data_IF_544276766826
#
_entry.id   IF_544276766826
#
_cell.length_a   1.000
_cell.length_b   1.000
_cell.length_c   1.000
_cell.angle_alpha   90.00
_cell.angle_beta   90.00
_cell.angle_gamma   90.00
#
_symmetry.space_group_name_H-M   'P 1'
#
loop_
_entity.id
_entity.type
_entity.pdbx_description
1 polymer ?
#
# COMPACT_ATOMS: atom_id res chain seq x y z
N UNK A 1 11.93 11.90 -3.00
CA UNK A 1 10.67 11.22 -3.15
C UNK A 1 10.65 9.91 -4.48
N UNK A 2 10.17 9.05 -4.00
CA UNK A 2 10.83 7.59 -4.82
C UNK A 2 9.63 7.85 -6.51
N UNK A 3 10.27 7.13 -6.94
CA UNK A 3 10.09 6.97 -8.59
C UNK A 3 8.64 6.45 -8.84
N UNK A 4 8.07 6.68 -10.32
CA UNK A 4 6.81 6.24 -10.66
C UNK A 4 7.04 4.78 -10.62
N UNK A 5 8.31 3.93 -11.12
CA UNK A 5 8.52 2.69 -11.33
C UNK A 5 8.38 1.99 -9.64
N UNK A 6 9.25 2.61 -8.90
CA UNK A 6 8.97 2.56 -7.28
C UNK A 6 7.15 2.44 -6.84
N UNK A 7 6.82 2.99 -7.78
CA UNK A 7 5.38 3.05 -6.83
C UNK A 7 4.55 2.16 -7.18
N UNK A 8 4.66 2.01 -8.42
CA UNK A 8 4.00 0.88 -9.50
C UNK A 8 4.11 -0.10 -9.35
N UNK A 9 5.17 -0.51 -8.92
CA UNK A 9 6.18 -2.17 -8.52
C UNK A 9 5.44 -2.34 -6.90
N UNK A 10 5.58 -1.11 -5.80
CA UNK A 10 5.27 -1.33 -4.97
C UNK A 10 3.11 -1.77 -5.01
N UNK A 11 2.42 -1.20 -5.61
CA UNK A 11 1.44 -1.70 -5.69
C UNK A 11 1.04 -2.61 -6.27
N UNK A 12 1.65 -3.39 -7.35
CA UNK A 12 1.79 -4.77 -8.20
C UNK A 12 1.65 -5.85 -7.15
N UNK A 13 2.53 -5.81 -6.65
CA UNK A 13 3.37 -6.82 -5.60
C UNK A 13 2.28 -6.65 -4.29
N UNK A 14 2.04 -5.20 -3.99
CA UNK A 14 1.19 -5.45 -2.78
C UNK A 14 -0.94 -5.96 -3.75
N UNK A 15 -1.41 -5.63 -4.27
CA UNK A 15 -2.62 -6.80 -5.02
C UNK A 15 -2.51 -7.97 -5.21
N UNK A 16 -0.97 -8.23 -5.71
CA UNK A 16 -0.69 -9.70 -5.82
C UNK A 16 -1.07 -10.11 -4.70
N UNK A 17 -0.81 -9.79 -3.25
CA UNK A 17 -0.97 -10.26 -2.06
C UNK A 17 -2.22 -10.40 -1.25
N UNK A 18 -2.81 -9.15 -1.69
CA UNK A 18 -4.26 -8.12 -1.06
C UNK A 18 -4.90 -9.75 -0.52
N UNK A 19 -5.05 -10.31 -1.36
CA UNK A 19 -6.44 -11.42 -0.68
C UNK A 19 -6.21 -12.55 0.42
N UNK A 20 -4.12 -12.42 0.46
CA UNK A 20 -4.04 -13.61 1.82
C UNK A 20 -3.52 -12.33 2.59
N UNK A 21 -3.56 -11.18 2.36
CA UNK A 21 -3.08 -10.21 3.32
C UNK A 21 -4.46 -9.80 4.33
N UNK A 22 -5.56 -9.57 3.17
CA UNK A 22 -7.14 -9.42 4.09
C UNK A 22 -7.45 -10.41 4.65
N UNK A 23 -7.27 -11.74 4.56
CA UNK A 23 -7.30 -12.84 5.43
C UNK A 23 -6.33 -12.98 6.41
N UNK A 24 -5.53 -12.34 6.67
CA UNK A 24 -4.53 -12.58 7.82
C UNK A 24 -4.52 -12.01 8.98
N UNK A 25 -4.20 -12.11 10.52
CA UNK A 25 -3.98 -11.23 11.16
C UNK A 25 -3.15 -9.83 11.09
N UNK A 26 -1.73 -10.31 10.89
CA UNK A 26 -0.93 -9.10 10.39
C UNK A 26 -1.21 -7.88 9.92
N UNK A 27 -1.19 -6.50 10.66
CA UNK A 27 -1.28 -5.31 10.05
C UNK A 27 -0.29 -4.53 8.98
N UNK A 28 1.03 -5.40 9.28
CA UNK A 28 2.39 -5.28 8.33
C UNK A 28 2.96 -6.58 7.58
N UNK A 29 2.28 -6.44 6.48
CA UNK A 29 2.99 -7.58 6.09
C UNK A 29 3.82 -7.32 4.76
N UNK A 30 5.15 -8.69 4.79
CA UNK A 30 6.46 -8.64 4.22
C UNK A 30 5.91 -8.52 2.81
N UNK A 31 6.54 -7.66 1.84
CA UNK A 31 6.57 -7.64 0.37
C UNK A 31 8.23 -8.24 0.10
N UNK A 32 7.35 -9.51 -0.67
CA UNK A 32 9.07 -9.78 -1.46
C UNK A 32 9.00 -10.34 -2.68
N UNK A 33 9.41 -8.34 -3.31
CA UNK A 33 9.99 -8.34 -4.08
C UNK A 33 10.88 -7.28 -4.32
N UNK A 34 11.41 -7.33 -5.30
CA UNK A 34 12.72 -6.32 -5.18
C UNK A 34 12.08 -5.15 -6.09
N UNK A 35 12.66 -4.14 -5.25
CA UNK A 35 12.22 -2.63 -5.93
C UNK A 35 13.44 -2.23 -7.40
N UNK A 36 12.62 -1.60 -8.08
CA UNK A 36 13.76 -0.93 -9.21
C UNK A 36 15.23 -0.58 -8.53
N UNK A 37 16.85 -0.66 -9.23
CA UNK A 37 17.69 -0.25 -8.97
C UNK A 37 18.10 1.23 -8.63
N UNK A 38 18.55 0.62 -7.50
CA UNK A 38 18.97 2.34 -6.74
C UNK A 38 17.56 2.75 -5.42
N UNK A 39 16.78 2.39 -5.73
CA UNK A 39 15.25 2.35 -4.64
C UNK A 39 15.58 1.61 -3.55
N UNK A 40 15.05 1.88 -2.29
CA UNK A 40 15.65 0.82 -0.98
C UNK A 40 14.20 -0.26 -1.18
N UNK A 41 14.59 -0.93 -0.52
CA UNK A 41 13.39 -2.09 -0.05
C UNK A 41 11.67 -1.38 -0.30
N UNK A 42 10.97 -2.70 -0.85
CA UNK A 42 9.85 -1.93 -0.44
C UNK A 42 9.69 -2.18 0.88
N UNK A 43 8.60 -1.15 1.49
CA UNK A 43 8.07 -1.10 2.63
C UNK A 43 7.25 -2.18 2.81
N UNK A 44 6.68 -2.39 4.14
CA UNK A 44 5.44 -3.43 4.30
C UNK A 44 4.03 -3.18 4.20
N UNK A 45 3.60 -4.04 3.48
CA UNK A 45 2.18 -4.09 3.26
C UNK A 45 1.60 -3.30 4.10
N UNK A 46 0.89 -2.43 4.36
CA UNK A 46 -0.32 -2.23 4.61
C UNK A 46 -1.27 -1.21 3.84
N UNK A 47 -3.15 -1.13 4.14
CA UNK A 47 -4.28 -0.82 3.26
C UNK A 47 -3.66 0.94 2.90
N UNK A 48 -3.14 1.71 4.28
CA UNK A 48 -3.00 2.87 4.25
C UNK A 48 -1.83 3.20 2.97
N UNK A 49 -0.66 2.00 2.75
CA UNK A 49 0.51 1.91 1.94
C UNK A 49 0.41 2.25 0.75
N UNK A 50 -0.70 1.19 0.17
CA UNK A 50 -1.68 0.58 -0.36
C UNK A 50 -1.67 1.85 -1.30
N UNK A 51 -2.77 2.41 -0.75
CA UNK A 51 -3.58 3.77 -0.57
C UNK A 51 -2.83 5.06 -1.04
N UNK A 52 -2.10 5.59 0.05
CA UNK A 52 -1.11 6.28 -0.37
C UNK A 52 -0.14 6.27 -1.73
N UNK A 53 0.12 5.18 -1.96
CA UNK A 53 1.12 4.98 -3.56
C UNK A 53 0.28 5.00 -4.52
N UNK A 54 -1.27 5.06 -4.78
CA UNK A 54 -1.97 4.78 -5.63
C UNK A 54 -2.49 6.53 -5.84
N UNK A 55 -2.54 6.94 -4.93
CA UNK A 55 -2.75 8.45 -4.56
C UNK A 55 -1.29 9.20 -5.36
N UNK A 56 -0.22 8.89 -5.17
CA UNK A 56 0.63 8.96 -5.47
C UNK A 56 1.12 8.97 -6.81
N UNK A 57 0.98 7.73 -7.53
CA UNK A 57 0.90 7.55 -8.89
C UNK A 57 0.24 8.32 -9.65
N UNK A 58 -1.33 8.21 -9.36
CA UNK A 58 -1.93 9.29 -9.81
C UNK A 58 -1.69 10.77 -10.15
N UNK A 59 -1.28 11.66 -9.04
CA UNK A 59 -0.60 12.77 -9.20
C UNK A 59 0.44 12.48 -10.06
N UNK A 60 1.07 11.93 -10.67
CA UNK A 60 2.06 12.26 -11.49
C UNK A 60 2.06 12.00 -12.70
N UNK A 61 2.70 12.73 -13.63
CA UNK A 61 2.64 12.63 -14.98
C UNK A 61 3.63 11.39 -15.44
N UNK A 62 2.91 9.87 -15.89
CA UNK A 62 3.39 9.01 -16.02
C UNK A 62 4.26 8.30 -17.74
N UNK A 63 5.18 8.50 -17.83
CA UNK A 63 5.64 7.87 -18.98
C UNK A 63 4.71 7.01 -19.73
N UNK A 64 4.54 6.92 -21.00
CA UNK A 64 3.51 6.26 -21.62
C UNK A 64 3.62 4.57 -21.65
N UNK A 65 5.01 4.07 -21.52
CA UNK A 65 5.18 2.95 -21.48
C UNK A 65 4.40 2.27 -19.77
N UNK A 66 4.39 3.06 -18.71
CA UNK A 66 3.83 3.00 -17.45
C UNK A 66 2.29 3.32 -17.33
N UNK A 67 1.99 4.01 -18.38
CA UNK A 67 -0.21 4.43 -18.28
C UNK A 67 -0.50 3.47 -18.29
N UNK A 68 -0.22 2.08 -19.36
CA UNK A 68 -1.28 0.71 -19.26
C UNK A 68 -0.91 -0.05 -18.59
N UNK A 69 -0.30 -0.19 -17.70
CA UNK A 69 0.51 -1.13 -16.77
C UNK A 69 0.10 -0.49 -15.09
N UNK A 70 0.10 0.92 -14.93
CA UNK A 70 -0.84 1.35 -13.97
C UNK A 70 -1.83 1.26 -13.71
N UNK A 71 -3.30 1.30 -14.47
CA UNK A 71 -4.47 1.48 -14.80
C UNK A 71 -4.89 0.05 -14.48
N UNK A 72 -3.79 -0.98 -15.69
CA UNK A 72 -4.35 -2.36 -14.95
C UNK A 72 -4.42 -2.59 -13.70
N UNK A 73 -3.20 -2.25 -12.95
CA UNK A 73 -3.28 -2.44 -11.60
C UNK A 73 -3.88 -1.90 -10.87
N UNK A 74 -4.61 -0.71 -11.35
CA UNK A 74 -5.37 0.43 -9.97
C UNK A 74 -6.89 -0.77 -9.97
N UNK A 75 -7.01 -1.01 -11.11
CA UNK A 75 -8.36 -2.16 -12.19
C UNK A 75 -8.44 -2.94 -11.33
N UNK A 76 -7.63 -3.65 -10.92
CA UNK A 76 -6.77 -5.10 -10.28
C UNK A 76 -7.36 -4.81 -8.80
N UNK A 77 -6.73 -3.56 -8.08
CA UNK A 77 -6.73 -3.18 -6.65
C UNK A 77 -8.31 -3.16 -6.09
N UNK A 78 -9.02 -2.33 -7.18
CA UNK A 78 -10.38 -2.05 -7.24
C UNK A 78 -11.08 -3.13 -6.93
N UNK A 79 -11.36 -4.21 -8.56
CA UNK A 79 -11.28 -5.37 -8.13
C UNK A 79 -11.48 -6.43 -6.23
N UNK A 80 -10.41 -6.01 -6.16
CA UNK A 80 -9.90 -6.48 -4.94
C UNK A 80 -10.58 -6.68 -3.72
N UNK A 81 -10.65 -5.08 -3.68
CA UNK A 81 -11.57 -4.05 -2.95
C UNK A 81 -12.91 -4.97 -3.11
N UNK A 82 -13.74 -4.08 -3.76
CA UNK A 82 -14.76 -4.66 -4.62
C UNK A 82 -15.04 -6.24 -3.91
N UNK A 83 -14.27 -7.51 -4.23
CA UNK A 83 -14.49 -8.86 -3.82
C UNK A 83 -14.69 -8.86 -2.58
N UNK A 84 -14.12 -8.15 -1.51
CA UNK A 84 -14.18 -8.45 -0.27
C UNK A 84 -14.27 -6.98 0.47
N UNK A 85 -15.39 -6.50 0.41
CA UNK A 85 -15.34 -4.87 1.21
C UNK A 85 -14.99 -5.19 2.95
N UNK A 86 -16.00 -6.36 3.36
CA UNK A 86 -15.81 -6.51 4.56
C UNK A 86 -14.52 -7.29 5.60
N UNK A 87 -13.97 -8.04 4.69
CA UNK A 87 -12.68 -8.06 5.17
C UNK A 87 -11.46 -6.97 4.75
N UNK A 88 -12.03 -5.65 4.12
CA UNK A 88 -11.21 -4.66 3.97
C UNK A 88 -11.01 -3.77 4.86
N UNK A 89 -12.59 -3.62 5.19
CA UNK A 89 -13.01 -2.85 6.42
C UNK A 89 -12.85 -3.10 7.29
N UNK A 90 -12.82 -4.15 7.95
CA UNK A 90 -12.07 -4.52 9.05
C UNK A 90 -10.58 -4.42 9.37
N UNK A 91 -10.10 -5.03 8.06
CA UNK A 91 -8.25 -4.56 8.11
C UNK A 91 -7.94 -2.91 8.65
N UNK A 92 -9.02 -2.37 8.09
CA UNK A 92 -8.54 -0.62 7.39
C UNK A 92 -9.09 0.06 9.20
N UNK A 93 -10.09 -0.15 9.26
CA UNK A 93 -10.53 -0.28 10.83
C UNK A 93 -8.95 -0.34 11.95
N UNK A 94 -8.65 -1.77 12.05
CA UNK A 94 -7.79 -2.17 12.56
C UNK A 94 -6.30 -1.46 12.14
N UNK A 95 -5.54 -1.20 11.15
CA UNK A 95 -4.78 -0.50 10.82
C UNK A 95 -4.95 1.36 11.03
N UNK A 96 -6.18 1.64 10.88
CA UNK A 96 -5.99 2.99 11.39
C UNK A 96 -6.07 3.16 12.77
N UNK A 97 -7.00 2.34 13.93
CA UNK A 97 -6.95 2.38 15.06
C UNK A 97 -5.14 2.26 15.61
N UNK A 98 -4.59 1.31 15.29
CA UNK A 98 -3.03 1.27 15.25
C UNK A 98 -2.43 1.97 15.39
N UNK A 99 -2.67 3.16 14.07
CA UNK A 99 -1.42 4.17 13.25
C UNK A 99 -1.82 5.28 14.23
N UNK A 100 -3.50 5.70 15.21
CA UNK A 100 -3.79 6.75 15.64
C UNK A 100 -3.13 6.24 17.42
N UNK A 101 -2.99 5.12 17.87
CA UNK A 101 -2.57 4.47 18.99
C UNK A 101 -0.82 4.72 18.89
N UNK A 102 -0.29 4.66 18.09
CA UNK A 102 1.07 4.91 17.60
C UNK A 102 1.50 6.34 17.30
N UNK A 103 0.63 7.18 16.77
CA UNK A 103 0.92 8.78 16.83
C UNK A 103 0.48 9.39 18.69
N UNK A 104 -0.46 8.86 19.20
CA UNK A 104 -0.75 9.37 20.36
C UNK A 104 0.53 8.67 21.40
N UNK A 105 1.18 8.12 21.32
CA UNK A 105 2.13 7.37 22.37
C UNK A 105 3.39 8.26 21.62
N UNK A 106 3.77 8.22 20.27
CA UNK A 106 4.86 9.47 20.17
C UNK A 106 4.54 10.22 20.73
N UNK A 107 3.21 11.57 20.38
CA UNK A 107 3.43 12.52 20.72
C UNK A 107 3.50 12.72 22.62
N UNK A 108 2.91 11.98 23.09
CA UNK A 108 3.04 11.57 24.93
C UNK A 108 4.24 11.61 25.16
N UNK A 109 5.42 10.59 24.81
CA UNK A 109 6.88 10.71 24.77
C UNK A 109 7.42 11.69 24.35
N UNK A 110 7.00 12.82 23.17
CA UNK A 110 7.98 14.20 22.93
C UNK A 110 7.27 15.28 23.64
N UNK A 111 6.77 14.84 24.96
CA UNK A 111 6.29 15.59 25.75
C UNK A 111 6.67 15.71 27.51
N UNK A 112 7.10 14.44 27.06
CA UNK A 112 8.17 14.38 28.23
C UNK A 112 9.65 14.44 27.98
#
# INVERSE_FOLDING_TARGET
MSSAAYELGYLKAGVELLDSYLQSNDLYWAIAASPPPGEPAYRQLTLGGLLLNWQRLQARSLPHDMEIPSQETVTRLKEAISHRPVAWERKASREFGSRLKMWGNFLNEYRE
#
